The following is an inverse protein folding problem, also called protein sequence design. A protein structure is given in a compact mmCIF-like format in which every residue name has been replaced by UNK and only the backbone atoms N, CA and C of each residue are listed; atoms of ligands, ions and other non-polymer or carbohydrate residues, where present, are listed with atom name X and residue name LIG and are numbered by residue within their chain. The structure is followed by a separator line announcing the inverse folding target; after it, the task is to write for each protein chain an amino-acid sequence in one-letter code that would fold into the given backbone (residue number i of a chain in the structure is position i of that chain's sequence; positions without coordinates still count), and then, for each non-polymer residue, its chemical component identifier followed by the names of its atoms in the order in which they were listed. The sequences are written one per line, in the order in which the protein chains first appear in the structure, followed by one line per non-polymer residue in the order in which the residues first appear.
data_IF_374779254906
#
_entry.id   IF_374779254906
#
_cell.length_a   1.000
_cell.length_b   1.000
_cell.length_c   1.000
_cell.angle_alpha   90.00
_cell.angle_beta   90.00
_cell.angle_gamma   90.00
#
_symmetry.space_group_name_H-M   'P 1'
#
loop_
_entity.id
_entity.type
_entity.pdbx_description
1 polymer ?
#
# COMPACT_ATOMS: atom_id res chain seq x y z
N UNK A 1 -21.94 -2.20 -1.18
CA UNK A 1 -22.00 -2.85 0.17
C UNK A 1 -22.27 -4.61 0.43
N UNK A 2 -23.42 -4.92 -0.34
CA UNK A 2 -24.08 -6.07 -0.49
C UNK A 2 -22.66 -7.00 -0.71
N UNK A 3 -22.29 -7.35 -1.68
CA UNK A 3 -21.20 -7.76 -1.95
C UNK A 3 -19.75 -8.18 -0.84
N UNK A 4 -19.35 -6.90 -0.50
CA UNK A 4 -18.35 -7.18 0.81
C UNK A 4 -18.77 -7.86 1.99
N UNK A 5 -20.07 -7.52 2.21
CA UNK A 5 -20.47 -7.96 3.33
C UNK A 5 -20.94 -9.22 3.11
N UNK A 6 -21.39 -9.75 2.29
CA UNK A 6 -21.12 -11.26 1.74
C UNK A 6 -20.26 -11.82 1.57
N UNK A 7 -19.03 -11.49 0.99
CA UNK A 7 -18.02 -11.90 1.19
C UNK A 7 -16.97 -12.04 2.49
N UNK A 8 -17.35 -11.03 3.52
CA UNK A 8 -16.99 -10.94 5.03
C UNK A 8 -17.73 -12.04 5.63
N UNK A 9 -19.24 -12.10 5.09
CA UNK A 9 -20.65 -13.09 5.79
C UNK A 9 -19.87 -14.75 5.30
N UNK A 10 -19.36 -14.71 4.06
CA UNK A 10 -18.62 -15.99 3.57
C UNK A 10 -17.66 -16.88 4.36
N UNK A 11 -16.63 -15.66 3.90
CA UNK A 11 -15.80 -15.87 4.88
C UNK A 11 -15.83 -16.30 6.42
N UNK A 12 -16.62 -15.59 7.65
CA UNK A 12 -16.52 -15.68 8.70
C UNK A 12 -17.60 -16.89 8.82
N UNK A 13 -18.48 -17.64 8.04
CA UNK A 13 -19.07 -18.81 8.10
C UNK A 13 -18.58 -19.47 7.37
N UNK A 14 -17.34 -19.55 6.35
CA UNK A 14 -16.34 -20.97 6.70
C UNK A 14 -15.97 -20.97 7.76
N UNK A 15 -15.18 -19.62 8.63
CA UNK A 15 -14.82 -20.12 9.90
C UNK A 15 -15.33 -20.75 10.96
N UNK A 16 -16.59 -20.08 10.82
CA UNK A 16 -17.52 -20.47 12.11
C UNK A 16 -18.28 -22.27 11.79
N UNK A 17 -18.77 -22.39 10.69
CA UNK A 17 -19.24 -23.57 10.10
C UNK A 17 -18.43 -24.75 9.29
N UNK A 18 -17.39 -24.33 9.29
CA UNK A 18 -15.60 -25.31 9.26
C UNK A 18 -15.89 -25.96 11.08
N UNK A 19 -16.11 -27.40 11.21
CA UNK A 19 -15.84 -27.79 12.16
C UNK A 19 -14.23 -28.00 12.39
N UNK A 20 -13.83 -28.40 13.61
CA UNK A 20 -12.31 -28.70 13.55
C UNK A 20 -12.05 -30.16 13.05
N UNK A 21 -13.15 -30.58 13.27
CA UNK A 21 -12.90 -32.13 12.17
C UNK A 21 -13.61 -32.25 10.86
N UNK A 22 -13.67 -31.16 10.37
CA UNK A 22 -14.04 -30.79 8.72
C UNK A 22 -13.07 -31.43 7.61
N UNK A 23 -13.32 -32.44 7.23
CA UNK A 23 -12.28 -33.22 5.60
C UNK A 23 -11.79 -32.15 4.73
N UNK A 24 -11.74 -30.73 5.20
CA UNK A 24 -10.71 -30.11 3.95
C UNK A 24 -9.30 -30.52 4.30
N UNK A 25 -8.93 -30.67 3.11
CA UNK A 25 -7.47 -31.12 2.56
C UNK A 25 -7.16 -29.89 3.25
N UNK A 26 -5.27 -29.88 4.40
CA UNK A 26 -4.36 -28.88 4.61
C UNK A 26 -4.39 -27.76 4.26
N UNK A 27 -3.62 -28.02 2.82
CA UNK A 27 -4.28 -27.33 1.46
C UNK A 27 -5.05 -25.47 2.03
N UNK A 28 -6.63 -26.66 1.79
CA UNK A 28 -7.10 -25.52 1.72
C UNK A 28 -8.00 -25.15 2.97
N UNK A 29 -7.34 -25.74 4.41
CA UNK A 29 -7.32 -24.94 5.18
C UNK A 29 -6.51 -23.71 5.51
N UNK A 30 -5.19 -24.15 5.16
CA UNK A 30 -4.21 -23.07 5.21
C UNK A 30 -4.38 -22.11 4.51
N UNK A 31 -5.09 -22.28 2.78
CA UNK A 31 -5.72 -20.81 1.98
C UNK A 31 -6.14 -20.11 2.40
N UNK A 32 -7.40 -20.99 3.81
CA UNK A 32 -8.38 -20.28 4.35
C UNK A 32 -8.19 -19.12 5.37
N UNK A 33 -6.96 -19.78 6.22
CA UNK A 33 -6.19 -19.11 7.24
C UNK A 33 -5.93 -18.00 6.86
N UNK A 34 -4.63 -18.09 6.00
CA UNK A 34 -3.95 -17.06 5.21
C UNK A 34 -4.73 -15.71 4.77
N UNK A 35 -6.01 -16.18 3.73
CA UNK A 35 -6.58 -14.76 2.97
C UNK A 35 -7.68 -14.72 4.36
N UNK A 36 -8.05 -15.04 5.14
CA UNK A 36 -8.90 -14.47 6.26
C UNK A 36 -8.16 -13.77 7.69
N UNK A 37 -6.81 -14.11 7.73
CA UNK A 37 -5.68 -13.38 8.79
C UNK A 37 -5.39 -11.86 8.25
N UNK A 38 -5.01 -12.08 6.61
CA UNK A 38 -5.14 -10.91 5.77
C UNK A 38 -6.23 -10.25 5.50
N UNK A 39 -7.36 -10.33 5.99
CA UNK A 39 -8.47 -9.51 5.74
C UNK A 39 -8.87 -8.83 7.08
N UNK A 40 -8.56 -9.81 8.38
CA UNK A 40 -8.87 -9.26 9.41
C UNK A 40 -8.02 -8.20 10.25
N UNK A 41 -6.67 -8.83 9.63
CA UNK A 41 -5.58 -7.22 9.89
C UNK A 41 -5.63 -6.19 9.28
N UNK A 42 -6.32 -6.36 7.45
CA UNK A 42 -5.92 -4.77 6.49
C UNK A 42 -7.45 -4.16 7.11
N UNK A 43 -8.26 -5.17 7.15
CA UNK A 43 -9.61 -4.03 7.68
C UNK A 43 -9.78 -3.04 8.85
N UNK A 44 -9.75 -3.25 9.47
CA UNK A 44 -9.12 -1.88 10.77
C UNK A 44 -8.43 -0.85 10.55
N UNK A 45 -7.16 -0.96 9.36
CA UNK A 45 -7.13 0.05 8.93
C UNK A 45 -7.79 0.34 7.39
N UNK A 46 -8.16 -0.06 6.91
CA UNK A 46 -8.90 0.32 6.02
C UNK A 46 -9.89 1.32 6.13
N UNK A 47 -10.81 0.60 7.08
CA UNK A 47 -11.57 1.54 7.81
C UNK A 47 -11.44 2.97 8.52
N UNK A 48 -10.28 2.93 9.30
CA UNK A 48 -9.45 3.83 9.59
C UNK A 48 -8.90 4.67 8.70
N UNK A 49 -8.31 4.50 7.54
CA UNK A 49 -8.23 4.97 6.76
C UNK A 49 -9.36 5.89 5.61
N UNK A 50 -10.73 5.20 5.55
CA UNK A 50 -12.13 5.72 5.26
C UNK A 50 -11.96 6.96 5.65
N UNK A 51 -12.33 7.07 7.36
CA UNK A 51 -12.48 7.79 8.53
C UNK A 51 -11.94 8.96 8.19
N UNK A 52 -10.72 8.70 8.42
CA UNK A 52 -9.71 9.73 8.39
C UNK A 52 -9.49 10.63 6.59
N UNK A 53 -9.74 9.79 5.98
CA UNK A 53 -10.49 10.40 4.37
C UNK A 53 -11.41 11.38 4.59
N UNK A 54 -12.70 11.01 5.32
CA UNK A 54 -13.84 11.23 5.70
C UNK A 54 -13.90 12.67 6.21
N UNK A 55 -12.79 12.52 7.57
CA UNK A 55 -12.42 13.77 8.70
C UNK A 55 -11.86 15.13 7.77
N UNK A 56 -11.07 14.55 6.86
CA UNK A 56 -10.08 15.37 6.06
C UNK A 56 -10.99 15.87 4.91
N UNK A 57 -12.00 15.54 3.83
CA UNK A 57 -12.81 15.87 3.66
C UNK A 57 -14.10 16.88 4.13
N UNK A 58 -14.34 16.52 5.33
CA UNK A 58 -15.48 17.49 5.90
C UNK A 58 -14.88 18.31 6.43
N UNK A 59 -13.56 18.51 7.10
CA UNK A 59 -13.52 19.42 8.50
C UNK A 59 -11.73 20.18 7.68
N UNK A 60 -11.26 19.22 6.94
CA UNK A 60 -10.04 20.25 6.30
C UNK A 60 -10.52 21.07 5.23
N UNK A 61 -10.58 22.80 5.45
CA UNK A 61 -10.58 23.33 4.31
C UNK A 61 -9.64 23.51 3.34
N UNK A 62 -10.15 23.21 1.61
CA UNK A 62 -9.11 22.70 0.74
C UNK A 62 -8.40 23.84 0.45
N UNK A 63 -8.58 25.23 0.77
CA UNK A 63 -8.09 26.35 0.57
C UNK A 63 -7.03 26.44 1.55
N UNK A 64 -7.11 25.80 3.08
CA UNK A 64 -5.89 25.25 3.76
C UNK A 64 -4.95 24.71 3.40
N UNK A 65 -5.16 23.43 2.79
CA UNK A 65 -4.59 22.11 2.89
C UNK A 65 -3.80 22.56 1.38
N UNK A 66 -4.42 23.55 0.55
CA UNK A 66 -3.23 23.78 -0.61
C UNK A 66 -2.62 24.89 -0.47
N UNK A 67 -2.93 26.09 0.85
CA UNK A 67 -2.08 27.16 1.51
C UNK A 67 -0.82 26.86 1.83
N UNK A 68 -0.95 25.60 3.21
CA UNK A 68 -0.11 24.86 4.08
C UNK A 68 1.04 24.55 2.72
N UNK A 69 0.96 24.18 1.61
CA UNK A 69 1.73 23.33 0.69
C UNK A 69 2.60 24.11 -0.33
N UNK A 70 3.84 24.29 -0.47
CA UNK A 70 4.56 24.97 -1.41
C UNK A 70 4.48 25.10 -2.43
N UNK A 71 4.45 26.50 -3.32
CA UNK A 71 3.99 26.51 -4.64
C UNK A 71 4.70 25.94 -5.74
N UNK A 72 5.99 25.68 -5.54
CA UNK A 72 7.06 25.22 -6.31
C UNK A 72 6.76 23.39 -6.31
N UNK A 73 6.74 22.91 -6.97
CA UNK A 73 7.09 21.52 -7.37
C UNK A 73 7.65 20.59 -6.78
N UNK A 74 8.98 20.83 -6.64
CA UNK A 74 9.55 19.90 -5.74
C UNK A 74 9.39 20.45 -3.80
N UNK A 75 9.58 21.17 -3.66
CA UNK A 75 9.45 20.97 -2.32
C UNK A 75 8.30 20.46 -1.88
N UNK A 76 7.06 21.16 -2.76
CA UNK A 76 5.32 20.52 -2.27
C UNK A 76 5.35 18.84 -2.32
N UNK A 77 6.26 17.93 -2.74
CA UNK A 77 6.12 16.91 -3.05
C UNK A 77 7.12 16.50 -2.08
N UNK A 78 8.44 17.19 -1.23
CA UNK A 78 8.69 16.94 -0.21
C UNK A 78 8.28 17.06 0.97
N UNK A 79 7.39 17.68 0.88
CA UNK A 79 6.41 18.30 2.50
C UNK A 79 5.29 17.39 2.25
N UNK A 80 4.60 16.93 1.03
CA UNK A 80 3.85 15.59 0.63
C UNK A 80 4.29 14.18 1.40
N UNK A 81 5.48 14.01 1.00
CA UNK A 81 5.81 12.20 1.43
C UNK A 81 6.27 12.65 2.95
N UNK A 82 6.84 13.74 3.37
CA UNK A 82 7.12 14.02 5.21
C UNK A 82 5.45 13.80 5.74
N UNK A 83 4.37 14.37 5.40
CA UNK A 83 2.60 14.17 5.55
C UNK A 83 2.59 12.48 5.93
N UNK A 84 3.36 12.04 5.38
CA UNK A 84 2.94 10.37 5.74
C UNK A 84 3.48 9.88 7.28
N UNK A 85 4.15 10.40 7.52
CA UNK A 85 5.32 10.51 9.33
C UNK A 85 4.11 10.98 9.93
N UNK A 86 3.03 11.77 9.70
CA UNK A 86 1.90 11.80 11.17
C UNK A 86 0.99 11.27 10.82
N UNK A 87 0.60 10.00 9.84
CA UNK A 87 -0.23 9.13 9.76
C UNK A 87 -0.58 8.29 10.50
N UNK A 88 -1.01 7.13 11.29
CA UNK A 88 -1.03 5.95 11.54
C UNK A 88 -1.20 5.18 11.02
N UNK A 89 -1.69 5.20 9.75
CA UNK A 89 -2.06 4.02 8.85
C UNK A 89 -1.49 3.34 8.17
N UNK A 90 -1.60 1.92 8.12
CA UNK A 90 -1.24 1.04 6.91
C UNK A 90 -1.08 1.38 5.95
N UNK A 91 -0.44 0.84 4.65
CA UNK A 91 -0.81 0.71 3.69
C UNK A 91 -1.89 1.25 2.55
N UNK A 92 -3.16 -0.04 3.29
CA UNK A 92 -4.09 -0.50 2.99
C UNK A 92 -5.05 0.91 3.34
N UNK A 93 -5.14 1.51 4.69
CA UNK A 93 -5.59 2.62 4.65
C UNK A 93 -5.02 4.05 3.85
N UNK A 94 -4.26 3.90 3.65
CA UNK A 94 -3.30 5.45 2.76
C UNK A 94 -4.00 5.12 1.55
N UNK A 95 -4.73 4.53 1.07
CA UNK A 95 -5.39 4.46 -0.07
C UNK A 95 -6.52 5.12 -0.54
N UNK A 96 -7.56 5.00 0.29
CA UNK A 96 -9.41 5.68 0.92
C UNK A 96 -8.78 7.33 1.18
N UNK A 97 -7.60 7.55 1.87
CA UNK A 97 -6.95 8.63 2.45
C UNK A 97 -6.51 10.00 0.93
N UNK A 98 -5.68 8.80 0.22
CA UNK A 98 -4.85 9.61 -0.95
C UNK A 98 -6.05 9.75 -1.80
N UNK A 99 -6.89 8.98 -1.77
CA UNK A 99 -8.47 9.56 -2.82
C UNK A 99 -9.12 10.97 -2.23
N UNK A 100 -8.94 10.77 -0.82
CA UNK A 100 -9.60 12.16 -0.07
C UNK A 100 -9.40 13.30 -0.77
N UNK A 101 -7.54 13.01 -0.64
CA UNK A 101 -6.78 13.97 -1.13
C UNK A 101 -6.87 14.76 -2.11
N UNK A 102 -6.78 13.71 -3.44
CA UNK A 102 -7.08 14.08 -4.75
C UNK A 102 -8.20 14.63 -4.95
N UNK A 103 -9.35 14.42 -4.17
CA UNK A 103 -11.07 14.58 -4.02
C UNK A 103 -10.70 16.26 -3.77
N UNK A 104 -9.97 16.38 -2.80
CA UNK A 104 -9.78 17.67 -2.60
C UNK A 104 -8.58 18.92 -3.18
N UNK A 105 -8.60 18.32 -4.43
CA UNK A 105 -7.39 18.79 -5.06
C UNK A 105 -5.92 18.88 -4.74
N UNK A 106 -5.50 17.59 -4.18
CA UNK A 106 -4.38 17.36 -4.94
C UNK A 106 -3.70 16.48 -5.88
N UNK A 107 -2.55 16.66 -7.07
CA UNK A 107 -2.28 16.40 -7.81
C UNK A 107 -2.29 14.80 -7.99
N UNK A 108 -2.56 14.18 -9.14
CA UNK A 108 -2.16 13.00 -8.77
C UNK A 108 -0.79 12.04 -8.87
N UNK A 109 -0.01 13.16 -8.73
CA UNK A 109 1.49 12.71 -8.32
C UNK A 109 1.84 13.26 -7.26
N UNK A 110 1.55 13.60 -6.84
CA UNK A 110 1.07 13.92 -5.09
C UNK A 110 1.01 12.96 -4.62
N UNK A 111 -0.66 12.26 -4.63
CA UNK A 111 -1.28 11.74 -4.33
C UNK A 111 -0.08 10.40 -4.14
N UNK A 112 0.46 10.21 -5.50
CA UNK A 112 1.07 8.64 -5.38
C UNK A 112 2.08 9.11 -4.69
N UNK A 113 3.03 10.16 -4.72
CA UNK A 113 4.27 10.74 -3.57
C UNK A 113 4.30 10.34 -1.83
N UNK A 114 2.51 11.23 -2.06
CA UNK A 114 2.49 10.57 -0.81
C UNK A 114 2.21 8.68 -0.12
N UNK A 115 1.51 8.33 -1.00
CA UNK A 115 0.71 7.10 -0.86
C UNK A 115 2.09 6.16 -0.80
N UNK A 116 3.08 5.97 -1.79
CA UNK A 116 4.58 5.49 -1.86
C UNK A 116 5.31 5.66 -0.36
N UNK A 117 5.51 7.18 0.30
CA UNK A 117 6.26 7.81 1.03
C UNK A 117 5.75 6.72 2.61
N UNK A 118 4.22 7.01 2.55
CA UNK A 118 3.64 6.88 3.83
C UNK A 118 3.65 5.29 4.69
N UNK A 119 3.97 4.75 3.92
CA UNK A 119 4.38 3.05 4.68
C UNK A 119 6.18 3.19 4.88
N UNK A 120 6.37 3.82 4.57
CA UNK A 120 7.80 3.73 4.33
C UNK A 120 8.89 4.80 5.63
N UNK A 121 7.73 6.01 5.68
CA UNK A 121 8.30 7.48 6.52
C UNK A 121 7.40 7.03 7.73
N UNK A 122 6.08 5.98 8.16
CA UNK A 122 5.86 5.54 9.19
C UNK A 122 6.53 5.64 10.94
N UNK A 123 6.35 5.78 11.64
CA UNK A 123 7.05 6.04 13.12
C UNK A 123 7.17 4.56 13.67
N UNK A 124 5.91 3.87 13.15
CA UNK A 124 6.09 2.05 13.27
C UNK A 124 6.76 1.18 12.85
N UNK A 125 6.94 1.82 11.32
CA UNK A 125 7.82 1.00 10.66
C UNK A 125 9.08 1.26 10.63
N UNK A 126 9.57 2.53 11.15
CA UNK A 126 10.96 2.65 11.52
C UNK A 126 10.96 1.83 12.68
N UNK A 127 10.33 1.67 13.56
CA UNK A 127 11.12 1.42 15.23
C UNK A 127 10.86 0.32 14.90
N UNK A 128 9.44 -0.76 13.88
CA UNK A 128 10.08 -2.23 13.80
C UNK A 128 11.14 -2.50 12.93
N UNK A 129 11.95 -2.13 12.06
CA UNK A 129 12.96 -1.85 11.17
C UNK A 129 14.15 -1.85 12.33
N UNK A 130 13.98 -0.92 13.13
CA UNK A 130 15.45 -0.49 14.18
C UNK A 130 15.33 -1.77 15.45
N UNK A 131 14.03 -2.26 15.53
CA UNK A 131 13.99 -3.79 16.11
C UNK A 131 14.64 -4.81 15.46
N UNK A 132 14.22 -4.58 14.54
CA UNK A 132 14.67 -6.46 13.81
C UNK A 132 16.11 -6.02 13.31
N UNK A 133 16.80 -5.26 12.81
CA UNK A 133 18.11 -4.76 12.04
C UNK A 133 18.60 -4.07 12.89
N UNK A 134 18.39 -3.21 13.85
CA UNK A 134 19.09 -2.18 14.43
C UNK A 134 19.91 -1.53 13.54
N UNK A 135 21.20 -0.91 13.66
CA UNK A 135 21.84 0.06 12.83
C UNK A 135 22.85 -0.81 12.03
N UNK A 136 22.77 -2.21 11.96
CA UNK A 136 23.41 -3.19 11.06
C UNK A 136 23.08 -3.11 9.80
N UNK A 137 24.34 -2.42 9.07
CA UNK A 137 24.11 -3.25 7.65
C UNK A 137 23.72 -1.41 6.59
N UNK A 138 23.49 -0.52 7.62
CA UNK A 138 22.44 0.47 7.06
C UNK A 138 20.95 -0.03 6.76
N UNK A 139 20.38 -0.82 7.05
CA UNK A 139 18.78 -1.54 6.38
C UNK A 139 18.03 -0.39 6.56
N UNK A 140 18.12 -0.22 7.64
CA UNK A 140 17.24 1.12 8.09
C UNK A 140 17.53 2.32 7.62
N UNK A 141 18.24 2.94 7.39
CA UNK A 141 18.87 4.48 6.58
C UNK A 141 18.28 4.05 4.66
N UNK A 142 18.77 2.89 4.83
CA UNK A 142 18.48 2.53 3.41
C UNK A 142 16.84 2.42 2.91
N UNK A 143 16.17 1.58 4.23
CA UNK A 143 14.72 1.95 3.80
C UNK A 143 14.33 3.31 3.70
N UNK A 144 14.43 3.68 4.74
CA UNK A 144 13.67 5.76 5.24
C UNK A 144 14.28 6.21 3.70
N UNK A 145 15.45 6.65 3.72
CA UNK A 145 15.88 7.22 2.51
C UNK A 145 16.23 6.62 1.17
N UNK A 146 15.84 5.96 0.85
CA UNK A 146 15.96 5.14 -0.35
C UNK A 146 14.16 5.06 -1.01
N UNK A 147 13.66 4.71 0.24
CA UNK A 147 11.81 4.81 -0.16
C UNK A 147 11.10 6.08 -0.47
N UNK A 148 12.38 6.83 0.52
CA UNK A 148 11.63 8.40 0.24
C UNK A 148 12.05 8.91 -1.24
N UNK A 149 13.02 8.63 -1.44
CA UNK A 149 13.99 9.21 -2.79
C UNK A 149 12.94 8.61 -4.15
N UNK A 150 12.77 7.06 -3.71
CA UNK A 150 12.19 6.37 -4.50
C UNK A 150 10.36 7.21 -4.87
N UNK A 151 9.82 7.72 -3.70
CA UNK A 151 8.46 7.99 -3.85
C UNK A 151 8.79 9.08 -4.11
N UNK A 152 9.28 10.01 -4.00
CA UNK A 152 9.88 11.31 -4.65
C UNK A 152 9.98 11.54 -6.27
N UNK A 153 10.97 10.35 -6.49
CA UNK A 153 11.56 10.24 -8.08
C UNK A 153 10.29 9.90 -8.92
N UNK A 154 9.25 8.44 -8.20
CA UNK A 154 8.63 8.23 -9.00
C UNK A 154 6.93 9.52 -9.02
N UNK A 155 6.67 9.89 -8.23
CA UNK A 155 5.40 11.69 -8.17
C UNK A 155 6.23 12.60 -9.23
N UNK A 156 7.70 12.54 -9.08
CA UNK A 156 8.08 13.50 -9.96
C UNK A 156 7.98 13.17 -11.85
N UNK A 157 8.25 12.17 -12.05
CA UNK A 157 8.00 11.37 -13.26
C UNK A 157 6.96 11.39 -13.90
N UNK A 158 5.88 10.96 -12.77
CA UNK A 158 4.31 11.13 -13.02
C UNK A 158 3.79 12.18 -13.18
N UNK A 159 4.42 13.39 -12.40
CA UNK A 159 4.15 14.58 -12.91
C UNK A 159 4.33 15.10 -14.31
N UNK A 160 5.20 14.55 -14.92
CA UNK A 160 5.70 14.56 -16.30
C UNK A 160 4.54 14.20 -17.38
N UNK A 161 3.83 13.15 -16.93
CA UNK A 161 2.60 12.83 -17.54
C UNK A 161 1.88 13.71 -18.35
N UNK A 162 1.71 13.73 -19.94
CA UNK A 162 1.02 14.89 -20.62
C UNK A 162 -0.68 14.95 -19.79
N UNK A 163 -1.10 13.94 -19.92
CA UNK A 163 -2.33 13.91 -18.85
C UNK A 163 -2.50 13.34 -17.72
N UNK A 164 -2.38 13.77 -16.53
CA UNK A 164 -2.24 13.58 -15.60
C UNK A 164 -3.83 12.65 -14.88
N UNK A 165 -4.79 13.36 -15.37
CA UNK A 165 -5.81 12.87 -14.71
C UNK A 165 -6.24 11.71 -15.78
N UNK A 166 -6.08 11.37 -16.80
CA UNK A 166 -6.14 9.80 -17.22
C UNK A 166 -5.67 9.07 -16.71
N UNK A 167 -4.79 8.91 -15.52
CA UNK A 167 -4.09 7.78 -14.99
C UNK A 167 -5.37 7.42 -14.11
N UNK A 168 -6.40 8.04 -13.64
CA UNK A 168 -7.28 7.69 -12.53
C UNK A 168 -8.39 7.01 -13.80
N UNK A 169 -9.14 6.25 -12.77
CA UNK A 169 -10.17 6.00 -13.57
C UNK A 169 -11.17 6.55 -13.62
N UNK A 170 -11.70 6.46 -15.09
CA UNK A 170 -13.19 7.06 -15.19
C UNK A 170 -14.37 7.63 -14.12
N UNK A 171 -14.56 6.23 -13.59
CA UNK A 171 -15.48 6.48 -12.47
C UNK A 171 -15.19 7.28 -11.32
N UNK A 172 -13.65 7.21 -10.79
CA UNK A 172 -13.47 8.16 -9.62
C UNK A 172 -13.34 9.43 -10.21
N UNK A 173 -12.51 9.73 -11.92
CA UNK A 173 -12.89 11.30 -12.19
C UNK A 173 -13.93 11.90 -12.12
N UNK A 174 -15.10 11.19 -12.44
CA UNK A 174 -16.41 11.60 -12.47
C UNK A 174 -16.35 12.03 -10.72
N UNK A 175 -16.28 10.97 -10.10
CA UNK A 175 -16.45 11.32 -8.41
C UNK A 175 -15.51 12.82 -8.15
N UNK A 176 -14.54 12.63 -8.88
CA UNK A 176 -13.98 13.96 -8.28
C UNK A 176 -14.62 15.09 -8.82
N UNK A 177 -15.03 15.46 -10.29
CA UNK A 177 -16.03 16.31 -10.70
C UNK A 177 -17.30 17.09 -9.87
N UNK A 178 -17.99 15.45 -9.34
CA UNK A 178 -18.99 15.95 -8.79
C UNK A 178 -19.04 16.28 -7.73
N UNK A 179 -17.71 16.54 -6.60
CA UNK A 179 -17.19 16.76 -5.35
C UNK A 179 -17.15 18.23 -5.55
N UNK A 180 -16.72 18.75 -6.67
CA UNK A 180 -16.78 20.13 -6.81
C UNK A 180 -18.07 21.12 -7.11
N UNK A 181 -19.20 20.37 -7.45
CA UNK A 181 -20.18 20.56 -8.00
C UNK A 181 -20.98 20.62 -6.70
N UNK A 182 -20.94 19.56 -5.46
CA UNK A 182 -21.33 19.66 -4.00
C UNK A 182 -21.13 20.66 -3.19
N UNK A 183 -19.77 21.61 -2.97
CA UNK A 183 -19.76 22.72 -2.15
C UNK A 183 -21.02 23.50 -2.56
N UNK A 184 -21.97 23.80 -3.33
CA UNK A 184 -23.22 24.24 -3.27
C UNK A 184 -24.62 23.49 -2.74
N UNK A 185 -24.29 22.11 -2.53
CA UNK A 185 -25.69 21.72 -1.80
C UNK A 185 -25.67 21.57 -0.39
N UNK A 186 -26.94 22.02 0.23
CA UNK A 186 -27.30 22.26 1.68
C UNK A 186 -27.92 20.75 2.54
N UNK A 187 -26.68 19.91 2.41
CA UNK A 187 -26.93 18.72 3.08
C UNK A 187 -25.75 18.74 3.75
N UNK A 188 -26.98 17.95 5.16
CA UNK A 188 -25.58 17.98 6.43
C UNK A 188 -24.55 17.52 6.14
N UNK A 189 -23.14 17.83 7.26
CA UNK A 189 -22.16 17.45 6.71
C UNK A 189 -21.92 15.94 7.17
N UNK A 190 -22.82 15.72 8.03
CA UNK A 190 -23.44 14.14 8.43
C UNK A 190 -23.82 13.07 7.23
N UNK A 191 -25.04 13.58 6.73
CA UNK A 191 -25.23 12.99 5.79
C UNK A 191 -23.97 12.63 4.58
N UNK A 192 -23.31 13.62 4.17
CA UNK A 192 -22.55 13.25 3.41
C UNK A 192 -21.10 12.61 3.55
N UNK A 193 -21.04 12.45 5.15
CA UNK A 193 -19.81 11.95 5.81
C UNK A 193 -20.82 10.17 5.53
N UNK A 194 -21.83 10.08 5.83
CA UNK A 194 -21.78 8.66 5.45
C UNK A 194 -22.44 8.16 4.29
N UNK A 195 -22.63 9.08 3.50
CA UNK A 195 -23.02 8.58 1.78
C UNK A 195 -21.52 7.75 1.86
N UNK A 196 -20.23 9.13 1.96
CA UNK A 196 -18.82 8.87 1.47
C UNK A 196 -17.90 7.74 1.89
N UNK A 197 -18.48 7.29 3.17
CA UNK A 197 -18.31 6.25 4.11
C UNK A 197 -18.58 5.13 2.94
N UNK A 198 -20.54 4.75 2.82
CA UNK A 198 -21.05 3.83 2.35
C UNK A 198 -20.24 3.66 0.82
N UNK A 199 -20.25 4.61 0.09
CA UNK A 199 -19.29 4.62 -1.15
C UNK A 199 -18.16 4.11 -0.86
N UNK A 200 -16.98 4.49 -0.45
CA UNK A 200 -15.79 4.32 -0.02
C UNK A 200 -15.44 2.69 0.41
N UNK A 201 -16.13 2.16 1.26
CA UNK A 201 -15.94 1.00 1.96
C UNK A 201 -16.72 0.18 0.73
N UNK A 202 -17.69 0.55 0.35
CA UNK A 202 -18.46 -0.47 -1.33
C UNK A 202 -17.80 -0.73 -2.14
N UNK A 203 -16.70 0.20 -2.38
CA UNK A 203 -15.22 -0.06 -3.28
C UNK A 203 -14.14 -0.69 -3.04
N UNK A 204 -13.83 -0.51 -1.53
CA UNK A 204 -12.19 -0.79 -1.42
C UNK A 204 -12.49 -2.25 -0.73
N UNK A 205 -13.75 -2.51 0.14
CA UNK A 205 -13.67 -3.71 0.61
C UNK A 205 -13.97 -4.96 -0.12
N UNK A 206 -14.69 -5.12 -1.14
CA UNK A 206 -14.43 -6.47 -2.59
C UNK A 206 -12.84 -6.34 -2.93
N UNK A 207 -11.97 -5.06 -3.06
CA UNK A 207 -10.45 -5.01 -3.57
C UNK A 207 -9.90 -5.74 -2.64
N UNK A 208 -10.13 -5.46 -1.23
CA UNK A 208 -9.51 -6.31 -0.46
C UNK A 208 -9.51 -7.75 -0.43
N UNK A 209 -11.39 -7.77 -0.44
CA UNK A 209 -11.19 -9.30 0.24
C UNK A 209 -10.33 -10.44 -1.06
N UNK A 210 -10.62 -9.85 -2.62
CA UNK A 210 -9.99 -10.33 -4.16
C UNK A 210 -8.23 -10.11 -3.71
N UNK A 211 -7.59 -9.15 -3.58
CA UNK A 211 -6.40 -8.88 -2.70
C UNK A 211 -6.10 -10.31 -1.75
N UNK A 212 -6.44 -10.38 -0.67
CA UNK A 212 -6.54 -11.06 0.49
C UNK A 212 -6.51 -12.69 -0.35
N UNK A 213 -7.29 -12.92 -1.01
CA UNK A 213 -7.89 -14.50 -1.38
C UNK A 213 -6.55 -14.89 -2.23
N UNK A 214 -6.04 -13.95 -3.32
CA UNK A 214 -5.40 -13.97 -4.48
C UNK A 214 -3.72 -14.38 -3.52
N UNK A 215 -3.76 -13.60 -2.31
CA UNK A 215 -2.47 -13.60 -1.77
C UNK A 215 -2.27 -14.95 -1.31
N UNK A 216 -3.27 -15.45 -0.69
CA UNK A 216 -3.89 -16.76 0.04
C UNK A 216 -3.40 -17.56 -0.69
N UNK A 217 -3.63 -17.92 -2.02
CA UNK A 217 -3.60 -19.00 -2.42
C UNK A 217 -2.22 -18.82 -3.08
N UNK A 218 -1.81 -18.15 -3.14
CA UNK A 218 -0.34 -18.08 -3.69
C UNK A 218 0.70 -17.99 -2.73
N UNK A 219 0.34 -18.00 -1.36
CA UNK A 219 1.35 -17.84 -0.49
C UNK A 219 1.14 -19.57 -0.19
N UNK A 220 0.09 -19.82 -0.04
CA UNK A 220 0.16 -21.60 -0.28
C UNK A 220 0.69 -22.27 -1.32
N UNK A 221 1.06 -21.92 -2.29
CA UNK A 221 1.52 -22.42 -3.92
C UNK A 221 3.08 -22.13 -3.97
N UNK A 222 3.18 -21.68 -3.02
CA UNK A 222 5.18 -20.91 -2.86
C UNK A 222 5.32 -21.81 -1.92
N UNK A 223 6.18 -22.57 -2.07
CA UNK A 223 7.23 -23.36 -1.43
C UNK A 223 8.58 -22.56 -1.17
N UNK A 224 8.94 -22.49 0.26
CA UNK A 224 10.23 -21.90 1.01
C UNK A 224 11.48 -22.53 0.41
N UNK A 225 11.44 -23.81 0.15
CA UNK A 225 12.80 -24.20 -0.72
C UNK A 225 13.16 -23.81 -2.05
N UNK A 226 12.68 -22.86 -2.95
CA UNK A 226 13.00 -22.30 -3.95
C UNK A 226 14.11 -21.01 -3.56
N UNK A 227 14.08 -21.13 -2.32
CA UNK A 227 15.00 -19.26 -2.11
C UNK A 227 16.27 -19.91 -1.45
N UNK A 228 16.58 -21.04 -1.34
CA UNK A 228 18.12 -21.61 -1.17
C UNK A 228 19.22 -21.48 -1.83
N UNK A 229 18.78 -21.51 -3.14
CA UNK A 229 19.89 -21.54 -3.87
C UNK A 229 19.68 -20.09 -4.91
N UNK A 230 19.11 -19.17 -4.28
CA UNK A 230 19.39 -18.10 -5.19
C UNK A 230 19.38 -16.74 -4.23
N UNK A 231 19.96 -17.13 -3.01
CA UNK A 231 20.41 -16.63 -2.42
C UNK A 231 21.95 -15.78 -2.06
N UNK A 232 23.10 -16.55 -2.99
CA UNK A 232 24.48 -16.34 -3.13
C UNK A 232 24.60 -15.45 -4.12
N UNK A 233 23.39 -15.47 -5.13
CA UNK A 233 23.95 -14.75 -5.91
C UNK A 233 23.40 -13.10 -6.13
N UNK A 234 24.64 -11.98 -5.75
CA UNK A 234 23.72 -10.21 -5.83
C UNK A 234 22.75 -9.68 -6.52
N UNK A 235 22.35 -10.86 -7.84
CA UNK A 235 21.80 -10.08 -8.59
C UNK A 235 19.92 -11.32 -8.07
N UNK A 236 19.95 -11.67 -8.46
CA UNK A 236 19.36 -12.96 -8.07
C UNK A 236 18.52 -12.86 -7.00
N UNK A 237 19.62 -12.70 -5.57
CA UNK A 237 18.57 -12.15 -4.17
C UNK A 237 17.78 -11.18 -4.19
N UNK A 238 18.01 -9.92 -4.70
CA UNK A 238 17.37 -9.16 -5.04
C UNK A 238 15.92 -9.08 -5.85
N UNK A 239 16.09 -9.91 -6.88
CA UNK A 239 14.76 -9.95 -7.66
C UNK A 239 14.34 -10.97 -7.73
N UNK A 240 14.58 -12.33 -6.12
CA UNK A 240 14.12 -13.29 -5.74
C UNK A 240 13.47 -12.45 -4.45
N UNK A 241 13.79 -11.95 -3.58
CA UNK A 241 12.82 -11.24 -2.55
C UNK A 241 12.59 -9.94 -2.57
N UNK A 242 12.29 -9.51 -3.98
CA UNK A 242 11.03 -8.53 -4.65
C UNK A 242 9.47 -9.76 -4.64
N UNK A 243 10.54 -10.50 -5.63
CA UNK A 243 8.82 -11.42 -5.91
C UNK A 243 8.25 -11.89 -4.91
N UNK A 244 9.14 -11.98 -3.57
CA UNK A 244 8.55 -12.93 -2.41
C UNK A 244 7.89 -11.39 -1.78
N UNK A 245 8.79 -10.56 -1.49
CA UNK A 245 7.74 -9.23 -1.05
C UNK A 245 6.55 -9.01 -1.78
N UNK A 246 6.02 -9.03 -3.37
CA UNK A 246 4.97 -8.66 -3.78
C UNK A 246 3.94 -10.00 -3.78
N UNK A 247 4.08 -11.13 -3.29
CA UNK A 247 3.15 -12.13 -3.07
C UNK A 247 3.25 -12.13 -1.54
N UNK A 248 4.32 -12.08 -0.26
CA UNK A 248 3.88 -12.63 0.78
C UNK A 248 3.45 -11.20 1.80
N UNK A 249 4.18 -9.81 0.97
CA UNK A 249 3.73 -8.87 1.73
C UNK A 249 2.71 -8.44 2.57
N UNK A 250 2.46 -9.13 4.11
CA UNK A 250 1.38 -8.60 4.71
C UNK A 250 1.00 -7.52 5.15
N UNK A 251 1.61 -6.66 5.69
CA UNK A 251 1.92 -5.12 6.28
C UNK A 251 3.49 -5.22 6.84
N UNK A 252 3.14 -3.73 6.60
CA UNK A 252 5.43 -2.86 6.43
C UNK A 252 5.42 -3.22 7.85
N UNK A 253 4.79 -3.41 8.76
CA UNK A 253 5.63 -3.55 9.99
C UNK A 253 6.33 -4.86 10.06
N UNK A 254 5.15 -6.19 9.87
CA UNK A 254 5.50 -7.54 10.54
C UNK A 254 6.32 -7.75 9.28
N UNK A 255 6.60 -7.14 8.04
CA UNK A 255 7.68 -7.45 7.00
C UNK A 255 9.21 -7.61 7.50
N UNK A 256 9.11 -6.73 8.53
CA UNK A 256 10.54 -6.79 8.94
C UNK A 256 10.54 -7.70 9.72
N UNK A 257 10.28 -7.93 10.67
CA UNK A 257 10.32 -9.50 11.60
C UNK A 257 10.74 -10.44 10.52
N UNK A 258 9.41 -11.27 9.40
CA UNK A 258 9.37 -11.45 8.61
C UNK A 258 10.81 -11.99 7.34
N UNK A 259 11.53 -10.57 7.34
CA UNK A 259 12.65 -11.01 6.38
C UNK A 259 14.08 -10.99 7.33
N UNK A 260 13.92 -10.57 8.57
CA UNK A 260 15.01 -10.94 9.50
C UNK A 260 14.97 -12.16 9.46
N UNK A 261 14.16 -13.61 9.49
CA UNK A 261 14.52 -14.35 9.53
C UNK A 261 15.64 -15.55 7.95
N UNK A 262 15.75 -14.45 7.00
CA UNK A 262 16.48 -14.48 5.79
C UNK A 262 17.80 -13.95 5.85
N UNK A 263 18.02 -13.26 7.01
CA UNK A 263 18.73 -12.34 7.32
C UNK A 263 20.67 -12.62 7.42
N UNK A 264 20.62 -14.10 7.32
CA UNK A 264 21.61 -15.24 7.44
C UNK A 264 22.15 -15.55 5.94
N UNK A 265 20.99 -15.66 4.87
CA UNK A 265 21.22 -16.35 3.64
C UNK A 265 21.26 -15.43 2.64
N UNK A 266 20.26 -14.41 2.79
CA UNK A 266 20.09 -13.19 1.66
C UNK A 266 20.95 -12.40 1.75
N UNK A 267 21.55 -11.49 0.89
CA UNK A 267 22.41 -10.27 1.13
C UNK A 267 21.53 -8.81 1.74
N UNK A 268 22.34 -7.77 2.14
CA UNK A 268 21.14 -6.87 2.83
C UNK A 268 20.64 -5.76 2.08
N UNK A 269 21.54 -5.87 0.71
CA UNK A 269 20.46 -5.27 -0.23
C UNK A 269 19.26 -5.59 -0.39
N UNK A 270 19.22 -7.09 -0.86
CA UNK A 270 18.34 -7.71 -1.19
C UNK A 270 17.25 -7.97 -0.10
N UNK A 271 17.12 -7.49 1.20
CA UNK A 271 16.67 -7.20 2.47
C UNK A 271 16.11 -5.99 2.39
N UNK A 272 16.75 -4.97 1.80
CA UNK A 272 16.48 -3.25 1.36
C UNK A 272 15.52 -3.27 0.68
N UNK A 273 15.44 -4.09 -1.03
CA UNK A 273 14.80 -4.21 -1.74
C UNK A 273 13.07 -4.60 -1.43
N UNK A 274 13.26 -5.80 -0.56
CA UNK A 274 12.23 -6.67 -0.12
C UNK A 274 11.20 -5.04 0.48
N UNK A 275 11.60 -4.43 2.04
CA UNK A 275 10.78 -4.11 2.79
C UNK A 275 11.06 -2.24 1.76
N UNK A 276 11.70 -2.29 0.98
CA UNK A 276 10.95 -1.01 0.51
C UNK A 276 10.08 -0.86 -0.75
N UNK A 277 10.00 -2.54 -1.61
CA UNK A 277 9.05 -2.85 -2.52
C UNK A 277 7.87 -3.34 -1.96
N UNK A 278 8.19 -4.07 -1.31
CA UNK A 278 6.54 -4.62 -0.44
C UNK A 278 5.85 -4.02 -0.09
N UNK A 279 5.82 -2.84 0.76
CA UNK A 279 4.77 -1.88 1.39
C UNK A 279 4.46 -0.87 0.35
N UNK A 280 5.11 -0.42 -0.91
CA UNK A 280 4.86 0.10 -1.86
C UNK A 280 3.93 -0.39 -3.00
N UNK A 281 4.00 -1.62 -3.44
CA UNK A 281 3.52 -2.61 -4.28
C UNK A 281 3.42 -3.79 -3.54
N UNK A 282 2.33 -4.42 -3.40
CA UNK A 282 1.97 -5.63 -3.57
C UNK A 282 0.57 -5.64 -4.22
N UNK A 283 0.17 -7.22 -4.03
CA UNK A 283 -1.22 -7.66 -4.87
C UNK A 283 -2.54 -7.05 -4.04
N UNK A 284 -2.41 -7.27 -3.09
CA UNK A 284 -3.73 -6.60 -2.35
C UNK A 284 -3.37 -4.93 -2.33
N UNK A 285 -2.64 -3.73 -2.52
CA UNK A 285 -2.02 -2.69 -2.52
C UNK A 285 -2.66 -2.75 -4.12
N UNK A 286 -1.73 -3.37 -4.80
CA UNK A 286 -2.44 -2.93 -6.18
C UNK A 286 -4.07 -3.73 -6.73
N UNK A 287 -4.40 -4.38 -5.75
CA UNK A 287 -6.42 -4.74 -5.92
C UNK A 287 -7.04 -3.07 -5.70
N UNK A 288 -6.20 -2.55 -4.42
CA UNK A 288 -7.13 -1.08 -4.19
C UNK A 288 -7.28 -0.50 -4.55
N UNK A 289 -5.63 0.05 -5.41
CA UNK A 289 -5.44 1.37 -6.07
C UNK A 289 -6.05 0.83 -7.36
N UNK A 290 -6.35 -0.40 -8.01
CA UNK A 290 -7.26 -0.52 -9.14
C UNK A 290 -8.10 0.44 -9.51
N UNK A 291 -8.92 0.50 -7.97
CA UNK A 291 -10.32 1.50 -7.77
C UNK A 291 -10.17 2.85 -7.88
N UNK A 292 -8.79 3.45 -8.24
CA UNK A 292 -8.37 4.68 -8.44
C UNK A 292 -7.46 5.06 -9.39
N UNK A 293 -6.89 4.15 -9.96
CA UNK A 293 -6.20 4.25 -11.01
C UNK A 293 -6.07 3.54 -12.05
N UNK A 294 -5.89 3.66 -12.95
CA UNK A 294 -6.08 2.83 -14.56
C UNK A 294 -5.68 1.71 -14.23
N UNK A 295 -5.17 0.63 -15.03
CA UNK A 295 -4.51 -0.55 -15.11
C UNK A 295 -3.07 -0.24 -16.32
N UNK A 296 -3.26 0.51 -16.27
CA UNK A 296 -1.76 1.05 -17.62
C UNK A 296 -1.14 2.07 -16.64
N UNK A 297 -1.78 2.91 -15.68
CA UNK A 297 -0.84 3.34 -14.58
C UNK A 297 -0.62 2.70 -13.48
N UNK A 298 -1.20 1.84 -12.71
CA UNK A 298 -0.49 0.97 -11.81
C UNK A 298 0.73 -0.15 -12.59
N UNK A 299 0.75 -0.62 -13.91
CA UNK A 299 1.91 -1.33 -14.44
C UNK A 299 2.81 -0.16 -14.48
N UNK A 300 2.76 0.87 -15.14
CA UNK A 300 3.88 2.38 -15.20
C UNK A 300 4.70 1.97 -13.64
N UNK A 301 3.39 2.21 -12.60
CA UNK A 301 4.30 3.10 -10.87
C UNK A 301 4.88 1.59 -10.83
N UNK A 302 3.99 0.48 -10.73
CA UNK A 302 4.52 -1.02 -10.79
C UNK A 302 6.12 -0.95 -11.36
N UNK A 303 6.01 -1.29 -12.32
CA UNK A 303 7.10 -0.73 -12.95
C UNK A 303 8.39 0.00 -12.56
N UNK A 304 8.12 1.15 -12.81
CA UNK A 304 8.95 2.35 -12.11
C UNK A 304 9.53 1.57 -10.70
N UNK A 305 8.84 1.74 -9.56
CA UNK A 305 8.99 1.40 -7.93
C UNK A 305 9.92 -0.01 -8.06
N UNK A 306 9.62 -0.97 -8.94
CA UNK A 306 10.26 -2.17 -8.61
C UNK A 306 11.50 -1.80 -9.45
N UNK A 307 11.73 -1.37 -10.66
CA UNK A 307 12.90 -0.89 -11.25
C UNK A 307 14.22 0.25 -9.71
N UNK A 308 13.39 0.95 -9.29
CA UNK A 308 14.25 1.72 -8.69
C UNK A 308 14.42 1.38 -7.18
N UNK A 309 13.57 -0.02 -6.53
CA UNK A 309 14.14 -0.94 -5.57
C UNK A 309 14.91 -1.47 -5.66
N UNK A 310 15.18 -2.51 -7.01
CA UNK A 310 15.71 -2.78 -7.50
C UNK A 310 17.45 -2.63 -7.35
N UNK A 311 17.43 -1.52 -8.22
CA UNK A 311 18.63 -0.44 -8.23
C UNK A 311 18.92 -0.22 -6.77
N UNK A 312 18.11 0.24 -5.87
CA UNK A 312 19.00 0.47 -4.51
C UNK A 312 19.23 -0.77 -3.60
N UNK A 313 18.61 -1.72 -4.09
CA UNK A 313 19.14 -3.17 -3.37
C UNK A 313 20.32 -3.91 -3.71
N UNK A 314 20.59 -3.45 -5.08
CA UNK A 314 21.90 -3.44 -6.09
C UNK A 314 22.93 -2.75 -5.39
N UNK A 315 22.66 -1.31 -5.45
CA UNK A 315 23.40 -0.17 -4.73
C UNK A 315 24.03 -0.84 -3.35
N UNK A 316 22.92 -1.26 -2.28
CA UNK A 316 23.18 -1.88 -1.01
C UNK A 316 24.31 -2.61 -0.90
N UNK A 317 23.52 -3.50 -1.83
CA UNK A 317 24.70 -4.82 -1.73
C UNK A 317 26.47 -4.94 -2.68
N UNK A 318 25.99 -3.59 -3.33
CA UNK A 318 27.86 -3.25 -4.39
C UNK A 318 28.58 -2.49 -2.72
N UNK A 319 28.24 -1.72 -1.98
CA UNK A 319 28.38 -0.78 -0.49
C UNK A 319 28.37 -2.00 0.23
N UNK A 320 28.04 -2.73 0.85
CA UNK A 320 28.19 -3.64 1.69
C UNK A 320 29.36 -4.57 1.26
#
# INVERSE_FOLDING_TARGET
MLIGAGLLGAFLLLRVVAPPDAALTDTARDFATLSISIVIESLPFVFLGILLSIAVQLWVPERVLLRVLPRRALPRRIVISLLGVLLPVCECGNVPLARGLVAKGLSVSESVTFLLAAPILNPITIVTTYQAFGWADGILVSRVVGGFVIANLVGWLLSLHPRPTELLTPVFRAVCAAGDAAHGSGATRVRRGLSTLAEETSAMLPALFVGAAIAGLIQVGVSRDLLTTLGADPLWSVLALMVLAFVISVCSNVDAFFVLSFGGTFLPGAIVAFLVFGPMIDIKMLALLRTTFTAGALVRITALVALCAAALGLAVNLAA
#
